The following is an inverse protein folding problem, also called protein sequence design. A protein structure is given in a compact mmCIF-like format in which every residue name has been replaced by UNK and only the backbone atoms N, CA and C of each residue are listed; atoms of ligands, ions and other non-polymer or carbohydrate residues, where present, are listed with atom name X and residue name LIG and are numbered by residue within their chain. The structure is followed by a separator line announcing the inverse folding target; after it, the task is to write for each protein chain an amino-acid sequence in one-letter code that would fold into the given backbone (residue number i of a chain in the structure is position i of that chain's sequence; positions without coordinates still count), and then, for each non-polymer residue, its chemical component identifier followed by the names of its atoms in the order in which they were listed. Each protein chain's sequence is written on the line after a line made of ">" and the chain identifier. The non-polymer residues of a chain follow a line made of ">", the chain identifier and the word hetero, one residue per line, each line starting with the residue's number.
data_IF_729908527786
#
_entry.id   IF_729908527786
#
_cell.length_a   1.000
_cell.length_b   1.000
_cell.length_c   1.000
_cell.angle_alpha   90.00
_cell.angle_beta   90.00
_cell.angle_gamma   90.00
#
_symmetry.space_group_name_H-M   'P 1'
#
loop_
_entity.id
_entity.type
_entity.pdbx_description
1 polymer ?
#
# COMPACT_ATOMS: atom_id res chain seq x y z
N UNK A 1 -2.88 11.08 -10.47
CA UNK A 1 -1.95 10.58 -9.25
C UNK A 1 -1.83 9.45 -10.01
N UNK A 2 -0.96 8.94 -9.97
CA UNK A 2 -0.33 6.88 -10.04
C UNK A 2 -0.02 6.43 -9.01
N UNK A 3 -1.01 5.23 -9.16
CA UNK A 3 -0.55 4.61 -7.79
C UNK A 3 0.55 3.19 -8.37
N UNK A 4 1.78 2.89 -7.47
CA UNK A 4 3.03 1.79 -8.43
C UNK A 4 2.91 0.96 -7.38
N UNK A 5 2.90 -0.22 -7.58
CA UNK A 5 3.09 -1.32 -5.79
C UNK A 5 4.13 -1.91 -7.03
N UNK A 6 5.17 -2.38 -6.05
CA UNK A 6 5.98 -3.38 -6.50
C UNK A 6 6.19 -4.55 -5.33
N UNK A 7 6.24 -5.36 -5.84
CA UNK A 7 6.02 -6.28 -5.27
C UNK A 7 7.37 -7.47 -5.80
N UNK A 8 7.79 -7.39 -4.26
CA UNK A 8 8.83 -8.12 -4.29
C UNK A 8 9.05 -9.57 -3.21
N UNK A 9 9.51 -10.64 -4.04
CA UNK A 9 9.69 -12.23 -3.12
C UNK A 9 10.72 -12.29 -2.45
N UNK A 10 10.59 -12.29 -1.01
CA UNK A 10 11.52 -12.27 -0.27
C UNK A 10 11.66 -13.52 0.65
N UNK A 11 11.57 -14.22 0.24
CA UNK A 11 11.50 -15.99 0.48
C UNK A 11 10.24 -16.24 1.86
N UNK A 12 10.05 -17.81 2.06
CA UNK A 12 9.40 -18.36 2.81
C UNK A 12 7.86 -18.34 2.93
N UNK A 13 7.62 -17.79 1.45
CA UNK A 13 6.15 -17.41 0.76
C UNK A 13 5.60 -15.96 1.20
N UNK A 14 6.22 -15.50 1.33
CA UNK A 14 5.88 -13.74 1.97
C UNK A 14 6.91 -12.71 0.88
N UNK A 15 6.04 -11.83 0.62
CA UNK A 15 6.24 -10.66 -0.18
C UNK A 15 6.55 -9.35 0.75
N UNK A 16 7.59 -8.99 0.11
CA UNK A 16 8.15 -6.97 0.38
C UNK A 16 7.06 -6.76 -0.86
N UNK A 17 5.85 -5.49 0.11
CA UNK A 17 5.11 -4.67 -0.39
C UNK A 17 5.39 -3.35 -0.44
N UNK A 18 5.55 -2.69 -1.29
CA UNK A 18 5.74 -1.28 -1.53
C UNK A 18 4.38 -0.52 -2.35
N UNK A 19 4.25 0.52 -1.62
CA UNK A 19 3.09 1.47 -2.42
C UNK A 19 3.42 2.75 -2.60
N UNK A 20 3.24 3.33 -3.25
CA UNK A 20 3.97 4.48 -3.71
C UNK A 20 3.10 5.32 -4.63
N UNK A 21 2.82 6.17 -3.94
CA UNK A 21 1.98 7.23 -4.30
C UNK A 21 2.35 8.32 -5.38
N UNK A 22 2.21 8.46 -6.49
CA UNK A 22 3.06 10.05 -7.34
C UNK A 22 1.72 10.75 -7.26
N UNK A 23 2.35 12.09 -7.15
CA UNK A 23 1.43 13.18 -7.57
C UNK A 23 2.32 14.20 -8.39
N UNK A 24 1.51 15.03 -9.44
CA UNK A 24 2.06 15.93 -10.17
C UNK A 24 2.76 16.94 -9.75
N UNK A 25 2.63 17.81 -8.78
CA UNK A 25 3.00 18.82 -7.68
C UNK A 25 3.24 18.18 -6.20
N UNK A 26 4.24 19.16 -5.62
CA UNK A 26 4.46 18.49 -4.25
C UNK A 26 2.95 19.12 -3.05
N UNK A 27 2.48 20.12 -3.76
CA UNK A 27 1.20 20.43 -2.63
C UNK A 27 -0.01 20.12 -3.03
N UNK A 28 -0.54 19.23 -3.82
CA UNK A 28 -1.42 17.96 -4.40
C UNK A 28 -0.39 16.83 -3.10
N UNK A 29 0.93 16.39 -3.30
CA UNK A 29 1.05 15.16 -2.65
C UNK A 29 0.96 15.48 -0.76
N UNK A 30 0.83 16.92 -0.51
CA UNK A 30 1.09 17.42 0.74
C UNK A 30 -0.60 17.10 1.09
N UNK A 31 -1.16 17.82 0.52
CA UNK A 31 -2.85 17.56 0.77
C UNK A 31 -3.15 16.24 0.72
N UNK A 32 -3.11 15.20 0.02
CA UNK A 32 -3.30 13.69 -0.05
C UNK A 32 -2.44 13.00 1.18
N UNK A 33 -1.27 13.39 1.09
CA UNK A 33 -0.82 12.94 3.16
C UNK A 33 -1.65 13.59 4.08
N UNK A 34 -1.93 14.80 4.28
CA UNK A 34 -2.70 14.91 5.07
C UNK A 34 -3.97 14.37 5.63
N UNK A 35 -4.56 13.95 4.48
CA UNK A 35 -6.13 13.02 4.62
C UNK A 35 -5.76 12.20 5.19
N UNK A 36 -4.71 11.98 5.38
CA UNK A 36 -4.37 10.29 6.17
C UNK A 36 -3.52 9.63 5.11
N UNK A 37 -3.20 9.47 4.30
CA UNK A 37 -2.39 8.58 3.24
C UNK A 37 -1.97 7.35 3.53
N UNK A 38 -1.04 7.85 4.62
CA UNK A 38 -0.60 6.47 5.74
C UNK A 38 -1.33 5.69 6.15
N UNK A 39 -2.00 6.38 6.57
CA UNK A 39 -3.04 5.55 7.86
C UNK A 39 -4.26 4.82 7.38
N UNK A 40 -4.51 5.28 6.44
CA UNK A 40 -5.80 4.60 5.12
C UNK A 40 -5.51 3.33 4.94
N UNK A 41 -4.17 3.82 3.97
CA UNK A 41 -3.20 2.85 3.10
C UNK A 41 -2.79 1.55 4.15
N UNK A 42 -2.65 1.74 5.09
CA UNK A 42 -2.07 0.78 6.13
C UNK A 42 -3.21 0.12 6.50
N UNK A 43 -4.48 0.71 6.86
CA UNK A 43 -6.13 -0.36 6.95
C UNK A 43 -6.21 -1.04 6.16
N UNK A 44 -6.37 -0.50 5.02
CA UNK A 44 -6.83 -1.39 3.53
C UNK A 44 -5.28 -2.09 3.49
N UNK A 45 -4.38 -2.53 3.95
CA UNK A 45 -3.36 -3.41 3.68
C UNK A 45 -3.73 -3.95 4.59
N UNK A 46 -3.68 -3.90 5.52
CA UNK A 46 -4.59 -4.55 6.86
C UNK A 46 -5.49 -5.59 6.27
N UNK A 47 -6.62 -5.22 6.10
CA UNK A 47 -7.74 -5.78 5.44
C UNK A 47 -6.92 -6.87 4.67
N UNK A 48 -6.21 -6.50 3.06
CA UNK A 48 -5.90 -7.60 2.33
C UNK A 48 -5.06 -8.58 3.20
N UNK A 49 -4.20 -8.56 4.20
CA UNK A 49 -3.57 -9.14 4.75
C UNK A 49 -4.40 -10.05 5.75
N UNK A 50 -5.27 -9.79 6.17
CA UNK A 50 -6.60 -10.61 7.12
C UNK A 50 -7.31 -11.54 5.92
N UNK A 51 -7.49 -10.90 4.40
CA UNK A 51 -8.58 -11.53 3.48
C UNK A 51 -7.30 -13.12 3.01
N UNK A 52 -6.20 -12.58 3.15
CA UNK A 52 -5.23 -13.37 2.04
C UNK A 52 -4.95 -14.43 3.58
N UNK A 53 -5.25 -14.11 4.50
CA UNK A 53 -4.56 -15.29 5.72
C UNK A 53 -5.66 -16.16 5.80
N UNK A 54 -7.14 -15.81 5.69
CA UNK A 54 -8.19 -16.38 5.04
C UNK A 54 -8.08 -17.35 3.98
N UNK A 55 -7.47 -17.26 3.44
CA UNK A 55 -7.81 -18.29 1.76
C UNK A 55 -7.32 -19.48 2.04
N UNK A 56 -8.11 -20.42 1.98
CA UNK A 56 -7.71 -21.71 2.10
C UNK A 56 -6.96 -22.34 0.68
N UNK A 57 -5.90 -22.77 1.14
CA UNK A 57 -5.21 -23.26 -0.21
C UNK A 57 -5.35 -24.82 -0.16
#
# INVERSE_FOLDING_TARGET
>A
MTAILLLEDVGEGKTRYTAIARHPTKEIREQHEQMGFHEGWGIVLDQLVGYVKGLKR
#
